data_IF_043589485576
#
_entry.id   IF_043589485576
#
_cell.length_a   1.000
_cell.length_b   1.000
_cell.length_c   1.000
_cell.angle_alpha   90.00
_cell.angle_beta   90.00
_cell.angle_gamma   90.00
#
_symmetry.space_group_name_H-M   'P 1'
#
loop_
_entity.id
_entity.type
_entity.pdbx_description
1 polymer ?
#
# COMPACT_ATOMS: atom_id res chain seq x y z
N UNK A 1 -11.52 4.93 -7.12
CA UNK A 1 -10.69 6.32 -6.74
C UNK A 1 -9.39 5.04 -6.84
N UNK A 2 -8.28 5.84 -7.31
CA UNK A 2 -7.15 5.27 -7.42
C UNK A 2 -6.28 6.13 -6.70
N UNK A 3 -5.18 5.32 -6.16
CA UNK A 3 -4.08 6.16 -5.14
C UNK A 3 -3.26 5.88 -5.85
N UNK A 4 -1.89 7.38 -5.59
CA UNK A 4 -0.72 7.04 -5.98
C UNK A 4 0.46 6.70 -4.92
N UNK A 5 0.85 4.86 -4.72
CA UNK A 5 1.91 4.49 -3.25
C UNK A 5 2.86 5.66 -3.45
N UNK A 6 2.98 6.23 -2.20
CA UNK A 6 4.29 7.37 -2.02
C UNK A 6 5.51 6.62 -1.06
N UNK A 7 5.10 6.13 -0.83
CA UNK A 7 6.22 4.79 0.70
C UNK A 7 5.61 3.09 0.66
N UNK A 8 6.49 2.54 0.62
CA UNK A 8 6.33 0.99 1.13
C UNK A 8 6.92 0.53 1.95
N UNK A 9 6.35 -0.32 2.83
CA UNK A 9 7.18 -1.13 4.31
C UNK A 9 8.18 -2.23 3.82
N UNK A 10 8.80 -2.78 4.22
CA UNK A 10 9.87 -3.89 4.30
C UNK A 10 9.24 -5.55 3.44
N UNK A 11 7.60 -5.35 3.76
CA UNK A 11 7.00 -6.40 3.76
C UNK A 11 6.73 -7.67 4.84
N UNK A 12 5.81 -8.48 4.25
CA UNK A 12 5.45 -9.05 5.31
C UNK A 12 6.55 -10.15 6.14
N UNK A 13 6.58 -10.90 7.34
CA UNK A 13 7.43 -11.87 7.51
C UNK A 13 6.95 -13.26 7.41
N UNK A 14 7.38 -14.31 7.15
CA UNK A 14 7.07 -15.37 6.84
C UNK A 14 7.27 -16.36 8.15
N UNK A 15 6.80 -17.97 8.26
CA UNK A 15 6.92 -18.54 9.13
C UNK A 15 8.04 -19.08 9.27
N UNK A 16 9.49 -18.61 8.20
CA UNK A 16 10.97 -19.27 8.64
C UNK A 16 11.68 -17.52 9.19
N UNK A 17 10.64 -16.71 9.10
CA UNK A 17 11.73 -14.94 9.43
C UNK A 17 12.28 -14.66 8.50
N UNK A 18 12.01 -14.93 7.26
CA UNK A 18 12.71 -14.16 6.14
C UNK A 18 11.12 -12.93 5.58
N UNK A 19 11.66 -12.14 4.85
CA UNK A 19 10.51 -11.09 4.73
C UNK A 19 10.68 -11.32 3.31
N UNK A 20 8.87 -11.51 3.25
CA UNK A 20 8.30 -11.66 1.80
C UNK A 20 8.23 -9.92 1.08
N UNK A 21 9.06 -9.91 -0.07
CA UNK A 21 8.67 -8.06 -0.23
C UNK A 21 7.68 -8.20 -1.03
N UNK A 22 7.02 -6.62 -0.81
CA UNK A 22 5.73 -6.45 -1.51
C UNK A 22 5.95 -6.15 -2.43
N UNK A 23 4.38 -6.86 -3.51
CA UNK A 23 4.75 -6.47 -4.69
C UNK A 23 4.63 -5.26 -5.34
N UNK A 24 3.62 -4.40 -4.55
CA UNK A 24 3.85 -2.52 -4.92
C UNK A 24 5.21 -1.92 -4.54
N UNK A 25 5.24 -0.96 -5.42
CA UNK A 25 6.26 -0.17 -5.45
C UNK A 25 6.12 1.45 -4.87
N UNK A 26 6.83 1.88 -5.08
CA UNK A 26 6.56 3.92 -4.96
C UNK A 26 6.16 4.01 -6.62
N UNK A 27 5.25 5.12 -6.60
CA UNK A 27 4.71 5.09 -7.78
C UNK A 27 3.57 4.23 -8.33
N UNK A 28 3.51 3.28 -7.70
CA UNK A 28 2.45 2.58 -8.73
C UNK A 28 1.22 3.18 -8.29
N UNK A 29 -0.21 3.01 -9.07
CA UNK A 29 -1.29 3.27 -9.14
C UNK A 29 -2.16 2.02 -8.46
N UNK A 30 -2.79 2.44 -7.35
CA UNK A 30 -3.62 1.04 -6.79
C UNK A 30 -4.96 1.60 -7.19
N UNK A 31 -5.56 -0.01 -7.13
CA UNK A 31 -7.12 0.41 -6.94
C UNK A 31 -7.53 -0.75 -5.31
N UNK A 32 -7.81 -0.18 -4.85
CA UNK A 32 -8.39 -0.66 -3.28
C UNK A 32 -9.54 -0.75 -3.03
N UNK A 33 -10.27 -1.34 -2.19
CA UNK A 33 -11.67 -1.07 -1.51
C UNK A 33 -12.08 0.26 -0.95
N UNK A 34 -13.04 0.94 -1.00
CA UNK A 34 -13.73 1.79 -0.53
C UNK A 34 -13.58 2.36 0.64
N UNK A 35 -13.28 1.09 1.64
CA UNK A 35 -13.28 1.44 3.18
C UNK A 35 -12.23 0.43 3.87
N UNK A 36 -11.09 0.32 2.42
CA UNK A 36 -9.82 -0.27 3.14
C UNK A 36 -8.90 0.93 3.61
N UNK A 37 -8.16 0.65 4.33
CA UNK A 37 -6.83 1.70 5.24
C UNK A 37 -7.41 2.33 6.23
N UNK A 38 -6.57 2.70 6.48
CA UNK A 38 -6.69 4.04 7.73
C UNK A 38 -5.89 5.38 7.41
N UNK A 39 -7.00 6.90 7.28
CA UNK A 39 -6.17 8.49 7.74
C UNK A 39 -5.33 8.06 8.36
N UNK A 40 -4.25 9.24 8.06
CA UNK A 40 -3.21 9.46 8.96
C UNK A 40 -2.98 10.81 8.02
N UNK A 41 -2.96 12.00 9.25
CA UNK A 41 -1.93 12.88 8.89
C UNK A 41 -1.01 13.21 9.16
N UNK A 42 0.14 13.40 8.17
CA UNK A 42 1.82 13.37 8.40
C UNK A 42 2.40 14.54 7.49
N UNK A 43 2.73 15.71 8.42
CA UNK A 43 3.02 16.88 8.18
C UNK A 43 1.87 17.91 7.62
N UNK A 44 1.16 17.80 7.67
CA UNK A 44 -0.39 18.72 7.18
C UNK A 44 -0.53 18.16 5.82
N UNK A 45 -0.01 16.84 5.27
CA UNK A 45 -0.99 16.14 3.92
C UNK A 45 -1.83 14.77 4.50
N UNK A 46 -3.04 14.67 4.38
CA UNK A 46 -3.31 13.48 4.27
C UNK A 46 -2.90 12.12 3.63
N UNK A 47 -3.02 11.34 4.17
CA UNK A 47 -2.26 9.92 3.98
C UNK A 47 -3.40 8.75 3.61
N UNK A 48 -3.65 7.88 3.30
CA UNK A 48 -3.89 6.44 3.86
C UNK A 48 -3.02 5.51 3.65
N UNK A 49 -3.20 4.66 5.05
CA UNK A 49 -2.12 3.62 5.20
C UNK A 49 -2.96 2.32 5.06
N UNK A 50 -2.25 0.73 4.95
CA UNK A 50 -3.27 0.03 4.27
C UNK A 50 -2.41 -1.26 4.37
N UNK A 51 -2.65 -2.30 4.25
CA UNK A 51 -2.17 -3.67 3.98
C UNK A 51 -1.94 -3.77 3.04
N UNK A 52 -1.19 -4.37 2.18
CA UNK A 52 -1.07 -4.94 0.63
C UNK A 52 -2.00 -6.05 0.40
N UNK A 53 -2.51 -6.91 0.76
CA UNK A 53 -3.53 -7.50 0.99
C UNK A 53 -5.37 -6.99 0.75
N UNK A 54 -5.43 -5.75 0.84
CA UNK A 54 -6.38 -4.72 0.87
C UNK A 54 -6.22 -4.06 -0.69
N UNK A 55 -5.42 -4.03 -1.73
CA UNK A 55 -4.86 -3.54 -2.84
C UNK A 55 -5.68 -5.03 -3.74
N UNK A 56 -6.45 -4.48 -4.38
CA UNK A 56 -6.94 -5.08 -5.69
C UNK A 56 -6.54 -5.47 -6.76
N UNK A 57 -5.61 -4.49 -7.08
CA UNK A 57 -4.82 -4.65 -8.44
C UNK A 57 -4.01 -3.28 -8.74
N UNK A 58 -2.95 -3.45 -9.41
CA UNK A 58 -1.88 -2.29 -10.01
C UNK A 58 -2.58 -1.55 -11.36
N UNK A 59 -2.63 -0.36 -11.33
CA UNK A 59 -3.61 0.09 -12.77
C UNK A 59 -2.05 0.44 -13.48
N UNK A 60 -1.70 -0.29 -14.80
CA UNK A 60 -0.83 0.24 -15.86
C UNK A 60 -1.41 1.04 -16.43
N UNK A 61 -0.77 2.01 -17.33
CA UNK A 61 -1.46 2.84 -18.22
C UNK A 61 -0.77 2.54 -19.50
#
# INVERSE_FOLDING_TARGET
MFFKVIAVGPGKWDENGERIPLEVKKDDRVLFGKYSGNEINIDGVEHLIMREDDILGIIQK
#
